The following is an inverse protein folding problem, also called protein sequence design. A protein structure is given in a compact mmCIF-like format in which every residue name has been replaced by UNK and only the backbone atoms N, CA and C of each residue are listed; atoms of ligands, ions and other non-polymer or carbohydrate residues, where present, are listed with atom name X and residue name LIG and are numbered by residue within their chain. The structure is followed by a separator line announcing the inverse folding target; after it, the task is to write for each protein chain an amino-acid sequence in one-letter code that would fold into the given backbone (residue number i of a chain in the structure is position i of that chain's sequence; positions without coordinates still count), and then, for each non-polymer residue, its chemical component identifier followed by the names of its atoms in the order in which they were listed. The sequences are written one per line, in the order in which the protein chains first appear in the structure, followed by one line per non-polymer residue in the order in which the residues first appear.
data_IF_471297649888
#
_entry.id   IF_471297649888
#
_cell.length_a   1.000
_cell.length_b   1.000
_cell.length_c   1.000
_cell.angle_alpha   90.00
_cell.angle_beta   90.00
_cell.angle_gamma   90.00
#
_symmetry.space_group_name_H-M   'P 1'
#
loop_
_entity.id
_entity.type
_entity.pdbx_description
1 polymer ?
#
# COMPACT_ATOMS: atom_id res chain seq x y z
N UNK A 1 32.38 16.58 40.86
CA UNK A 1 32.41 17.23 39.92
C UNK A 1 32.19 15.87 38.53
N UNK A 2 30.93 16.00 38.00
CA UNK A 2 30.56 15.22 37.53
C UNK A 2 29.47 15.86 36.26
N UNK A 3 29.89 15.35 34.81
CA UNK A 3 29.65 16.13 33.89
C UNK A 3 28.27 14.97 33.52
N UNK A 4 27.13 15.48 33.27
CA UNK A 4 25.91 14.83 32.53
C UNK A 4 26.16 15.05 31.41
N UNK A 5 26.28 14.72 29.86
CA UNK A 5 25.55 14.57 29.09
C UNK A 5 24.37 14.34 28.81
N UNK A 6 23.64 15.38 28.02
CA UNK A 6 22.15 15.05 27.46
C UNK A 6 22.40 14.84 26.01
N UNK A 7 22.18 13.70 25.36
CA UNK A 7 21.84 13.20 24.46
C UNK A 7 20.64 13.54 23.64
N UNK A 8 20.29 14.61 22.93
CA UNK A 8 18.84 15.12 22.20
C UNK A 8 18.63 14.69 21.03
N UNK A 9 18.10 13.58 21.05
CA UNK A 9 17.74 12.80 19.76
C UNK A 9 16.09 14.12 18.88
N UNK A 10 16.95 14.04 17.50
CA UNK A 10 16.88 15.37 16.68
C UNK A 10 15.88 14.75 15.40
N UNK A 11 15.77 13.67 15.60
CA UNK A 11 15.19 12.89 13.90
C UNK A 11 13.68 12.84 13.17
N UNK A 12 12.98 13.06 14.39
CA UNK A 12 11.68 13.17 14.02
C UNK A 12 10.53 14.11 13.79
N UNK A 13 10.88 15.31 14.36
CA UNK A 13 10.66 16.60 14.12
C UNK A 13 10.60 17.15 12.90
N UNK A 14 11.23 16.49 11.64
CA UNK A 14 11.24 17.38 10.24
C UNK A 14 10.79 17.16 9.06
N UNK A 15 9.82 15.71 9.51
CA UNK A 15 8.86 15.14 8.55
C UNK A 15 7.84 16.25 8.53
N UNK A 16 7.18 16.95 9.86
CA UNK A 16 6.01 17.46 9.72
C UNK A 16 5.71 18.54 9.62
N UNK A 17 7.10 19.42 9.43
CA UNK A 17 7.30 20.81 8.64
C UNK A 17 6.81 21.16 7.26
N UNK A 18 7.23 20.34 6.94
CA UNK A 18 6.83 20.60 4.90
C UNK A 18 5.79 20.45 4.47
N UNK A 19 4.60 19.88 5.00
CA UNK A 19 3.34 20.05 4.74
C UNK A 19 1.96 20.97 4.94
N UNK A 20 2.78 21.54 5.23
CA UNK A 20 1.71 22.83 6.15
C UNK A 20 1.91 23.97 5.22
N UNK A 21 2.58 24.31 4.12
CA UNK A 21 2.97 25.66 3.33
C UNK A 21 2.70 25.41 1.82
N UNK A 22 1.63 24.59 1.93
CA UNK A 22 1.86 24.66 0.11
C UNK A 22 -0.43 24.41 -0.18
N UNK A 23 -1.09 24.47 1.34
CA UNK A 23 -2.41 25.03 1.43
C UNK A 23 -3.15 25.88 1.28
N UNK A 24 -2.51 26.99 1.51
CA UNK A 24 -3.07 28.21 1.49
C UNK A 24 -3.72 29.10 0.00
N UNK A 25 -3.58 28.82 -0.97
CA UNK A 25 -3.96 28.96 -2.29
C UNK A 25 -4.94 28.55 -3.05
N UNK A 26 -6.51 28.28 -2.85
CA UNK A 26 -7.43 27.81 -3.36
C UNK A 26 -8.72 27.90 -2.56
N UNK A 27 -9.28 29.00 -1.96
CA UNK A 27 -10.74 29.22 -2.47
C UNK A 27 -10.91 30.57 -3.11
N UNK A 28 -12.19 30.22 -4.62
CA UNK A 28 -12.83 31.26 -4.62
C UNK A 28 -13.33 30.52 -6.32
N UNK A 29 -14.79 30.56 -6.52
CA UNK A 29 -15.45 30.23 -7.40
C UNK A 29 -16.01 29.35 -7.98
N UNK A 30 -16.86 28.84 -8.49
CA UNK A 30 -18.49 29.40 -8.17
C UNK A 30 -19.36 27.94 -8.80
N UNK A 31 -20.33 27.99 -7.87
CA UNK A 31 -21.17 27.05 -8.53
C UNK A 31 -22.62 27.48 -9.70
N UNK A 32 -22.08 27.03 -10.86
CA UNK A 32 -22.91 27.56 -11.94
C UNK A 32 -22.49 26.79 -13.14
N UNK A 33 -23.60 26.38 -13.92
CA UNK A 33 -22.90 25.70 -15.37
C UNK A 33 -22.61 24.21 -15.32
N UNK A 34 -23.70 23.25 -14.45
CA UNK A 34 -24.01 22.15 -15.30
C UNK A 34 -25.36 21.73 -16.00
N UNK A 35 -25.75 22.43 -17.16
CA UNK A 35 -26.55 21.86 -17.86
C UNK A 35 -25.94 21.67 -19.08
N UNK A 36 -26.93 20.71 -19.90
CA UNK A 36 -26.51 20.09 -21.50
C UNK A 36 -25.12 19.42 -21.59
N UNK A 37 -25.08 18.54 -21.99
CA UNK A 37 -24.63 17.38 -22.83
C UNK A 37 -24.99 16.15 -22.94
N UNK A 38 -26.03 15.84 -23.02
CA UNK A 38 -26.24 13.95 -23.21
C UNK A 38 -25.87 13.93 -24.45
N UNK A 39 -24.81 13.05 -24.78
CA UNK A 39 -24.81 12.51 -25.81
C UNK A 39 -24.55 10.77 -25.31
N UNK A 40 -25.87 9.47 -25.84
CA UNK A 40 -25.66 8.71 -26.06
C UNK A 40 -24.58 8.00 -26.95
N UNK A 41 -23.82 6.78 -26.09
CA UNK A 41 -23.50 5.58 -26.69
C UNK A 41 -23.10 4.64 -26.19
N UNK A 42 -24.19 3.82 -26.48
CA UNK A 42 -24.42 2.47 -26.70
C UNK A 42 -23.13 1.38 -25.93
N UNK A 43 -23.70 0.70 -25.02
CA UNK A 43 -23.09 -0.25 -24.14
C UNK A 43 -22.07 -1.29 -25.54
N UNK A 44 -21.14 -2.14 -24.87
CA UNK A 44 -20.25 -2.97 -25.43
C UNK A 44 -20.24 -4.29 -24.25
N UNK A 45 -20.30 -5.48 -24.04
CA UNK A 45 -19.99 -6.41 -23.98
C UNK A 45 -18.24 -6.96 -24.29
N UNK A 46 -17.41 -6.20 -23.69
CA UNK A 46 -15.86 -6.32 -24.27
C UNK A 46 -15.17 -6.82 -23.63
N UNK A 47 -15.51 -7.11 -22.27
CA UNK A 47 -14.56 -7.85 -21.27
C UNK A 47 -13.90 -9.07 -21.26
N UNK A 48 -15.42 -10.49 -21.72
CA UNK A 48 -14.67 -11.94 -21.54
C UNK A 48 -14.42 -12.39 -23.25
N UNK A 49 -14.61 -11.60 -24.07
CA UNK A 49 -14.56 -12.23 -25.52
C UNK A 49 -12.77 -11.94 -25.80
N UNK A 50 -11.70 -10.87 -24.99
CA UNK A 50 -11.12 -10.83 -25.42
C UNK A 50 -9.62 -11.71 -24.82
N UNK A 51 -10.46 -12.09 -23.25
CA UNK A 51 -9.23 -12.64 -22.49
C UNK A 51 -9.05 -13.91 -23.10
N UNK A 52 -10.80 -14.74 -23.49
CA UNK A 52 -10.62 -16.46 -24.00
C UNK A 52 -9.55 -16.26 -25.39
N UNK A 53 -9.46 -15.29 -26.20
CA UNK A 53 -8.79 -15.22 -27.38
C UNK A 53 -7.12 -14.79 -26.84
N UNK A 54 -6.87 -14.34 -26.02
CA UNK A 54 -5.38 -13.87 -25.42
C UNK A 54 -5.08 -15.40 -24.46
N UNK A 55 -5.94 -16.13 -24.24
CA UNK A 55 -5.21 -17.58 -23.57
C UNK A 55 -5.33 -18.39 -24.50
N UNK A 56 -5.99 -18.47 -25.40
CA UNK A 56 -5.66 -19.61 -26.58
C UNK A 56 -4.73 -19.21 -27.68
N UNK A 57 -3.24 -18.11 -27.58
CA UNK A 57 -2.80 -18.06 -27.97
C UNK A 57 -1.40 -19.11 -27.76
N UNK A 58 -0.65 -19.60 -28.65
CA UNK A 58 0.43 -20.02 -28.36
C UNK A 58 1.77 -19.46 -27.64
N UNK A 59 2.71 -19.80 -27.56
CA UNK A 59 3.66 -19.29 -26.45
C UNK A 59 4.53 -17.97 -26.86
N UNK A 60 4.92 -18.25 -27.90
CA UNK A 60 5.60 -16.81 -29.22
C UNK A 60 4.29 -15.60 -29.29
N UNK A 61 3.58 -15.86 -29.75
CA UNK A 61 2.81 -15.14 -30.03
C UNK A 61 1.87 -14.79 -29.06
N UNK A 62 1.71 -15.42 -27.64
CA UNK A 62 1.27 -14.69 -26.99
C UNK A 62 2.33 -13.90 -26.13
N UNK A 63 3.97 -14.26 -25.83
CA UNK A 63 4.80 -13.13 -25.66
C UNK A 63 5.06 -11.63 -26.11
N UNK A 64 4.71 -11.70 -27.42
CA UNK A 64 4.81 -10.23 -28.49
C UNK A 64 4.02 -10.14 -27.95
N UNK A 65 2.83 -10.27 -27.19
CA UNK A 65 1.56 -9.44 -26.76
C UNK A 65 1.46 -9.04 -25.35
N UNK A 66 2.86 -9.03 -24.43
CA UNK A 66 2.60 -8.75 -23.29
C UNK A 66 3.33 -7.25 -23.49
N UNK A 67 3.89 -6.57 -23.71
CA UNK A 67 4.07 -5.68 -23.66
C UNK A 67 2.91 -4.58 -24.47
N UNK A 68 2.13 -5.06 -25.10
CA UNK A 68 1.14 -3.83 -25.30
C UNK A 68 -0.04 -4.17 -23.99
N UNK A 69 -0.45 -5.63 -23.72
CA UNK A 69 -1.04 -6.02 -22.59
C UNK A 69 -1.13 -4.84 -20.98
N UNK A 70 0.58 -5.11 -21.04
CA UNK A 70 1.58 -4.23 -19.91
C UNK A 70 1.01 -2.74 -19.84
N UNK A 71 1.60 -2.24 -21.20
CA UNK A 71 1.23 -0.46 -21.39
C UNK A 71 -0.25 -0.25 -20.98
N UNK A 72 -1.09 -0.89 -21.67
CA UNK A 72 -2.42 -0.51 -21.65
C UNK A 72 -2.84 -0.97 -19.95
N UNK A 73 -2.40 -1.77 -19.10
CA UNK A 73 -2.88 -1.68 -17.62
C UNK A 73 -2.54 -0.48 -17.09
N UNK A 74 -0.83 -0.41 -17.66
CA UNK A 74 -0.08 0.91 -16.89
C UNK A 74 -0.80 2.41 -17.30
N UNK A 75 -1.32 2.18 -18.41
CA UNK A 75 -2.49 3.49 -18.31
C UNK A 75 -3.79 3.33 -18.21
N UNK A 76 -4.18 2.32 -17.59
CA UNK A 76 -5.47 1.94 -17.11
C UNK A 76 -5.12 2.72 -15.32
N UNK A 77 -4.04 2.08 -14.63
CA UNK A 77 -3.32 2.45 -13.28
C UNK A 77 -3.42 4.17 -13.07
N UNK A 78 -2.51 4.50 -14.28
CA UNK A 78 -1.96 5.68 -13.82
C UNK A 78 -2.45 7.25 -14.51
N UNK A 79 -3.05 6.91 -16.01
CA UNK A 79 -3.77 7.71 -16.76
C UNK A 79 -4.98 8.08 -16.57
N UNK A 80 -5.70 7.11 -16.36
CA UNK A 80 -7.29 7.29 -16.34
C UNK A 80 -7.98 6.43 -15.35
N UNK A 81 -7.40 6.61 -14.28
CA UNK A 81 -7.80 5.65 -12.70
C UNK A 81 -8.81 4.68 -13.47
N UNK A 82 -8.85 4.41 -14.65
CA UNK A 82 -10.00 3.03 -14.60
C UNK A 82 -9.52 2.00 -14.34
N UNK A 83 -10.88 1.22 -14.14
CA UNK A 83 -10.35 -0.56 -14.13
C UNK A 83 -9.45 -0.93 -14.66
N UNK A 84 -8.81 -1.57 -13.82
CA UNK A 84 -7.29 -2.74 -14.67
C UNK A 84 -7.90 -3.82 -15.26
N UNK A 85 -7.57 -3.59 -16.52
CA UNK A 85 -7.94 -4.41 -17.06
C UNK A 85 -7.44 -5.87 -16.88
N UNK A 86 -8.17 -7.11 -17.14
CA UNK A 86 -7.82 -8.13 -16.47
C UNK A 86 -6.67 -9.28 -17.46
N UNK A 87 -6.09 -8.36 -18.08
CA UNK A 87 -4.70 -9.16 -18.92
C UNK A 87 -3.49 -9.09 -18.53
N UNK A 88 -3.24 -8.33 -17.32
CA UNK A 88 -2.01 -9.09 -15.93
C UNK A 88 -2.48 -10.48 -15.00
N UNK A 89 -3.50 -11.15 -15.50
CA UNK A 89 -4.29 -12.01 -15.17
C UNK A 89 -3.47 -13.43 -15.42
N UNK A 90 -3.62 -13.18 -17.10
CA UNK A 90 -3.63 -13.86 -17.89
C UNK A 90 -2.14 -14.02 -18.07
N UNK A 91 -0.89 -13.03 -17.81
CA UNK A 91 0.00 -13.03 -17.77
C UNK A 91 0.80 -13.55 -16.75
N UNK A 92 0.24 -13.34 -15.61
CA UNK A 92 0.69 -14.45 -14.61
C UNK A 92 0.26 -16.07 -14.76
N UNK A 93 -0.60 -16.74 -15.21
CA UNK A 93 -0.97 -18.03 -15.31
C UNK A 93 -0.30 -18.28 -16.62
N UNK A 94 0.66 -17.38 -17.56
CA UNK A 94 2.08 -18.27 -18.21
C UNK A 94 3.27 -17.18 -18.02
N UNK A 95 3.43 -17.39 -16.27
CA UNK A 95 4.53 -16.83 -16.06
C UNK A 95 6.06 -17.75 -16.23
N UNK A 96 5.85 -19.18 -16.80
CA UNK A 96 6.39 -19.82 -16.69
C UNK A 96 7.10 -19.86 -18.23
N UNK A 97 6.01 -19.58 -19.01
CA UNK A 97 6.69 -19.57 -20.46
C UNK A 97 7.91 -18.94 -20.92
N UNK A 98 8.89 -19.44 -21.47
CA UNK A 98 10.25 -18.58 -21.94
C UNK A 98 9.73 -17.40 -22.36
N UNK A 99 9.20 -17.11 -23.96
CA UNK A 99 8.66 -15.98 -24.27
C UNK A 99 7.86 -14.85 -23.41
N UNK A 100 7.23 -15.33 -22.48
CA UNK A 100 6.30 -14.45 -21.28
C UNK A 100 7.29 -13.86 -20.60
N UNK A 101 8.32 -15.03 -19.99
CA UNK A 101 9.26 -14.71 -18.99
C UNK A 101 10.47 -13.43 -19.43
N UNK A 102 10.71 -14.07 -20.77
CA UNK A 102 11.50 -12.90 -21.67
C UNK A 102 10.90 -11.35 -21.77
N UNK A 103 9.66 -11.47 -22.42
CA UNK A 103 8.88 -9.98 -22.36
C UNK A 103 8.64 -9.20 -21.05
N UNK A 104 8.66 -10.06 -20.68
CA UNK A 104 8.31 -9.03 -18.81
C UNK A 104 9.96 -8.60 -18.29
N UNK A 105 11.09 -9.15 -18.49
CA UNK A 105 12.27 -9.38 -18.29
C UNK A 105 13.13 -7.78 -18.93
N UNK A 106 12.56 -8.18 -20.05
CA UNK A 106 13.07 -7.25 -20.68
C UNK A 106 12.54 -6.06 -20.96
N UNK A 107 11.14 -5.82 -20.35
CA UNK A 107 10.65 -4.41 -19.72
C UNK A 107 11.16 -4.09 -18.58
N UNK A 108 11.92 -4.93 -17.43
CA UNK A 108 12.30 -4.65 -16.32
C UNK A 108 13.49 -3.89 -16.34
N UNK A 109 14.06 -4.83 -17.47
CA UNK A 109 15.57 -4.61 -17.29
C UNK A 109 15.69 -3.24 -18.39
N UNK A 110 14.44 -2.55 -18.72
CA UNK A 110 15.11 -1.59 -19.83
C UNK A 110 15.20 -0.09 -19.06
N UNK A 111 16.40 0.68 -19.49
CA UNK A 111 16.47 1.84 -19.06
C UNK A 111 14.73 2.82 -19.72
N UNK A 112 15.02 3.31 -18.04
CA UNK A 112 13.97 4.18 -17.69
C UNK A 112 14.58 5.58 -17.88
N UNK A 113 13.77 6.58 -19.08
CA UNK A 113 14.07 7.50 -19.62
C UNK A 113 12.88 8.43 -19.37
N UNK A 114 12.03 7.99 -19.19
CA UNK A 114 10.62 8.97 -18.99
C UNK A 114 9.60 8.03 -17.93
N UNK A 115 8.39 9.03 -17.67
CA UNK A 115 7.22 8.26 -16.67
C UNK A 115 6.76 7.34 -17.01
N UNK A 116 6.40 7.58 -18.48
CA UNK A 116 5.98 6.15 -19.04
C UNK A 116 6.55 4.68 -19.28
N UNK A 117 7.72 5.07 -19.50
CA UNK A 117 8.42 3.74 -18.97
C UNK A 117 8.84 3.22 -17.88
N UNK A 118 8.39 3.88 -16.34
CA UNK A 118 8.68 4.15 -15.29
C UNK A 118 7.41 2.91 -14.95
N UNK A 119 6.37 3.76 -14.97
CA UNK A 119 4.98 3.52 -14.98
C UNK A 119 5.02 1.83 -15.48
N UNK A 120 5.47 1.25 -16.70
CA UNK A 120 5.46 0.28 -17.42
C UNK A 120 6.25 -0.96 -16.80
N UNK A 121 7.63 -0.14 -16.49
CA UNK A 121 8.52 -1.33 -15.13
C UNK A 121 7.81 -1.44 -14.06
N UNK A 122 7.21 -0.64 -13.58
CA UNK A 122 6.36 -0.22 -12.12
C UNK A 122 5.28 -1.62 -12.09
N UNK A 123 4.44 -1.31 -13.41
CA UNK A 123 3.44 -2.64 -13.78
C UNK A 123 3.68 -4.16 -13.79
N UNK A 124 4.77 -3.94 -14.73
CA UNK A 124 5.19 -5.04 -14.79
C UNK A 124 5.77 -5.99 -13.34
N UNK A 125 6.06 -4.97 -13.06
CA UNK A 125 7.01 -5.72 -10.62
C UNK A 125 5.80 -6.10 -10.46
N UNK A 126 5.03 -4.65 -10.01
CA UNK A 126 4.36 -5.26 -9.37
C UNK A 126 2.90 -5.93 -9.42
N UNK A 127 1.89 -5.44 -10.84
CA UNK A 127 0.93 -6.68 -11.37
C UNK A 127 1.32 -7.89 -11.66
N UNK A 128 2.46 -7.97 -12.20
CA UNK A 128 3.04 -9.43 -12.65
C UNK A 128 3.93 -10.09 -11.94
N UNK A 129 5.14 -9.69 -11.45
CA UNK A 129 6.00 -10.45 -10.65
C UNK A 129 6.22 -10.60 -9.20
N UNK A 130 5.61 -9.59 -8.78
CA UNK A 130 5.35 -9.24 -7.07
C UNK A 130 4.28 -10.43 -6.59
N UNK A 131 3.44 -10.67 -7.67
CA UNK A 131 2.24 -11.66 -7.38
C UNK A 131 2.77 -13.20 -7.69
N UNK A 132 3.48 -13.38 -8.19
CA UNK A 132 3.73 -14.99 -8.63
C UNK A 132 3.91 -15.80 -7.22
N UNK A 133 3.29 -17.11 -7.37
CA UNK A 133 3.75 -17.75 -6.48
C UNK A 133 5.74 -18.45 -6.39
N UNK A 134 6.36 -18.31 -5.52
CA UNK A 134 7.78 -18.57 -4.80
C UNK A 134 8.15 -19.74 -5.58
N UNK A 135 7.95 -20.30 -6.48
CA UNK A 135 8.67 -21.28 -7.26
C UNK A 135 8.97 -20.93 -9.36
N UNK A 136 7.55 -19.52 -9.10
CA UNK A 136 7.90 -19.29 -10.64
C UNK A 136 9.03 -18.39 -10.27
N UNK A 137 9.06 -17.42 -9.14
CA UNK A 137 9.80 -15.71 -9.15
C UNK A 137 11.37 -16.51 -9.65
N UNK A 138 11.79 -17.52 -9.00
CA UNK A 138 13.17 -17.61 -10.15
C UNK A 138 13.30 -17.66 -11.38
N UNK A 139 12.57 -17.69 -12.41
CA UNK A 139 12.29 -17.59 -13.54
C UNK A 139 13.39 -15.61 -13.92
N UNK A 140 12.49 -14.86 -12.79
CA UNK A 140 12.88 -13.26 -13.13
C UNK A 140 13.95 -12.53 -12.47
N UNK A 141 14.38 -13.71 -11.51
CA UNK A 141 15.41 -13.38 -10.51
C UNK A 141 17.00 -12.65 -11.71
N UNK A 142 17.04 -12.92 -12.38
CA UNK A 142 18.09 -11.76 -13.19
C UNK A 142 17.81 -11.14 -13.51
N UNK A 143 16.30 -10.29 -14.52
CA UNK A 143 16.01 -9.63 -14.08
C UNK A 143 15.96 -8.33 -13.11
N UNK A 144 15.71 -9.28 -12.01
CA UNK A 144 15.12 -8.57 -10.60
C UNK A 144 16.66 -7.81 -9.84
N UNK A 145 17.55 -8.69 -10.35
CA UNK A 145 19.30 -8.53 -9.76
C UNK A 145 19.55 -7.28 -10.80
N UNK A 146 19.14 -7.08 -12.00
CA UNK A 146 19.62 -6.65 -12.76
C UNK A 146 18.91 -4.53 -12.58
N UNK A 147 17.63 -4.85 -12.39
CA UNK A 147 17.24 -4.36 -11.72
C UNK A 147 17.59 -3.02 -10.66
N UNK A 148 17.64 -4.21 -9.56
CA UNK A 148 18.12 -3.53 -8.11
C UNK A 148 19.41 -2.80 -7.93
N UNK A 149 20.23 -3.18 -8.94
CA UNK A 149 21.79 -2.72 -8.83
C UNK A 149 22.16 -1.81 -10.04
N UNK A 150 21.29 -1.60 -10.53
CA UNK A 150 20.83 -0.21 -11.64
C UNK A 150 21.36 1.00 -10.56
N UNK A 151 22.39 1.84 -11.16
CA UNK A 151 22.59 2.95 -10.12
C UNK A 151 21.91 3.95 -9.87
N UNK A 152 21.57 4.85 -8.72
CA UNK A 152 20.86 6.15 -8.41
C UNK A 152 21.07 7.12 -9.64
N UNK A 153 19.90 7.38 -10.30
CA UNK A 153 20.04 8.71 -10.85
C UNK A 153 20.32 9.82 -9.80
N UNK A 154 21.17 11.02 -9.83
CA UNK A 154 21.24 12.00 -8.90
C UNK A 154 20.61 13.02 -9.68
N UNK A 155 19.76 13.08 -10.23
CA UNK A 155 18.51 13.76 -10.76
C UNK A 155 17.28 13.79 -9.93
N UNK A 156 16.57 15.14 -10.28
CA UNK A 156 15.52 15.25 -9.05
C UNK A 156 13.86 15.40 -10.24
N UNK A 157 14.02 14.61 -11.39
CA UNK A 157 12.27 14.49 -12.07
C UNK A 157 12.40 13.09 -11.40
N UNK A 158 10.80 13.26 -11.42
CA UNK A 158 9.84 12.26 -10.91
C UNK A 158 9.84 11.06 -11.18
N UNK A 159 10.22 10.17 -12.49
CA UNK A 159 10.50 9.26 -12.50
C UNK A 159 11.95 8.66 -12.10
N UNK A 160 12.64 9.37 -12.07
CA UNK A 160 13.97 9.06 -11.17
C UNK A 160 14.20 8.34 -9.82
N UNK A 161 13.08 9.21 -9.34
CA UNK A 161 12.76 8.96 -7.88
C UNK A 161 12.15 7.58 -8.19
N UNK A 162 10.63 7.76 -8.30
CA UNK A 162 10.28 6.34 -8.87
C UNK A 162 11.36 5.06 -9.38
N UNK A 163 12.22 5.28 -9.92
CA UNK A 163 13.02 3.98 -10.04
C UNK A 163 14.23 3.67 -8.92
N UNK A 164 14.21 4.72 -7.93
CA UNK A 164 14.54 3.94 -6.21
C UNK A 164 13.38 3.30 -6.24
N UNK A 165 12.28 3.59 -5.83
CA UNK A 165 11.26 2.60 -4.53
C UNK A 165 10.76 1.55 -5.81
N UNK A 166 11.06 1.33 -7.31
CA UNK A 166 11.64 -0.14 -8.24
C UNK A 166 12.34 -0.68 -7.99
N UNK A 167 13.75 -0.55 -7.92
CA UNK A 167 15.16 -0.58 -7.22
C UNK A 167 14.85 -1.57 -6.03
N UNK A 168 14.18 -0.67 -4.62
CA UNK A 168 13.82 -1.27 -3.14
C UNK A 168 13.30 -2.07 -3.54
N UNK A 169 11.96 -2.25 -4.07
CA UNK A 169 10.92 -3.54 -4.35
C UNK A 169 11.35 -4.95 -5.51
N UNK A 170 12.10 -4.24 -6.23
CA UNK A 170 13.29 -5.61 -6.58
C UNK A 170 13.85 -6.38 -5.62
N UNK A 171 14.72 -5.54 -4.87
CA UNK A 171 15.80 -6.30 -3.92
C UNK A 171 14.76 -6.71 -2.71
N UNK A 172 13.61 -6.43 -1.86
CA UNK A 172 12.77 -6.57 -0.89
C UNK A 172 12.21 -7.74 -1.75
N UNK A 173 12.23 -7.88 -3.06
CA UNK A 173 11.52 -9.54 -3.58
C UNK A 173 12.93 -10.77 -3.85
N UNK A 174 13.84 -9.99 -3.70
CA UNK A 174 14.92 -10.59 -3.85
C UNK A 174 15.34 -11.49 -2.66
N UNK A 175 15.50 -10.86 -1.51
CA UNK A 175 14.99 -10.79 0.05
C UNK A 175 14.21 -11.52 0.20
N UNK A 176 13.34 -11.21 -0.06
CA UNK A 176 11.80 -12.39 0.07
C UNK A 176 12.01 -14.01 -0.49
N UNK A 177 12.42 -14.11 -1.91
CA UNK A 177 13.00 -15.13 -2.21
C UNK A 177 14.25 -15.89 -1.71
N UNK A 178 15.40 -15.43 -1.02
CA UNK A 178 16.41 -15.84 -0.54
C UNK A 178 16.38 -16.26 0.90
N UNK A 179 15.64 -15.51 1.60
CA UNK A 179 15.44 -15.91 3.02
C UNK A 179 13.87 -15.96 3.13
N UNK A 180 13.36 -17.49 3.35
CA UNK A 180 12.07 -18.20 3.28
C UNK A 180 11.55 -17.70 5.15
N UNK A 181 12.39 -17.37 6.14
CA UNK A 181 12.00 -16.46 7.53
C UNK A 181 11.76 -15.32 7.35
N UNK A 182 12.46 -14.44 6.41
CA UNK A 182 12.63 -12.72 5.81
C UNK A 182 11.17 -12.72 6.15
N UNK A 183 10.63 -11.77 7.52
CA UNK A 183 8.91 -10.61 7.94
C UNK A 183 9.55 -9.74 8.22
N UNK A 184 8.99 -8.15 7.41
CA UNK A 184 8.79 -7.03 7.79
C UNK A 184 7.85 -6.55 7.80
N UNK A 185 7.55 -4.94 8.19
CA UNK A 185 6.63 -4.27 8.45
C UNK A 185 7.39 -3.59 6.88
N UNK A 186 5.73 -2.61 6.17
CA UNK A 186 6.40 -1.75 4.68
C UNK A 186 6.92 -0.76 5.77
N UNK A 187 8.42 -0.27 4.61
CA UNK A 187 9.28 0.43 5.07
C UNK A 187 9.25 1.68 3.86
N UNK A 188 8.23 2.10 3.06
CA UNK A 188 8.28 2.98 2.76
C UNK A 188 6.69 2.57 1.86
N UNK A 189 5.67 3.86 0.83
CA UNK A 189 4.72 3.64 0.46
C UNK A 189 4.76 2.91 -0.67
N UNK A 190 5.64 2.13 -1.53
CA UNK A 190 6.28 1.70 -1.97
C UNK A 190 6.21 0.17 -1.97
N UNK A 191 6.03 -0.64 -0.40
CA UNK A 191 6.80 -1.44 -0.02
C UNK A 191 5.66 -2.35 -0.16
N UNK A 192 5.21 -3.48 -1.44
CA UNK A 192 4.08 -4.11 -1.02
C UNK A 192 4.71 -5.75 -1.03
N UNK A 193 6.05 -5.92 -1.07
CA UNK A 193 6.92 -7.04 -0.85
C UNK A 193 6.68 -6.97 0.78
N UNK A 194 6.64 -6.35 1.57
CA UNK A 194 6.77 -6.36 3.36
C UNK A 194 5.16 -6.86 3.31
N UNK A 195 3.61 -6.30 2.74
CA UNK A 195 2.49 -6.64 2.56
C UNK A 195 2.43 -8.50 2.72
N UNK A 196 3.09 -8.69 1.80
CA UNK A 196 3.19 -10.35 1.08
C UNK A 196 3.94 -11.14 2.14
N UNK A 197 4.84 -10.71 2.59
CA UNK A 197 5.88 -11.50 3.73
C UNK A 197 5.04 -12.17 4.41
N UNK A 198 4.28 -10.69 5.32
CA UNK A 198 3.23 -10.89 6.44
C UNK A 198 2.61 -11.76 6.42
N UNK A 199 1.30 -11.72 5.02
CA UNK A 199 0.74 -12.39 4.72
C UNK A 199 0.72 -13.76 4.07
N UNK A 200 2.05 -14.63 3.81
CA UNK A 200 2.68 -15.69 3.38
C UNK A 200 3.36 -16.21 4.26
N UNK A 201 4.22 -15.67 5.26
CA UNK A 201 4.57 -16.29 6.80
C UNK A 201 3.80 -16.10 8.06
N UNK A 202 3.26 -15.41 8.34
CA UNK A 202 2.90 -15.12 9.72
C UNK A 202 1.67 -15.88 9.67
N UNK A 203 1.57 -16.85 10.61
CA UNK A 203 0.67 -17.49 10.71
C UNK A 203 -0.35 -17.69 12.50
N UNK A 204 0.69 -17.22 12.73
CA UNK A 204 0.50 -16.82 14.42
C UNK A 204 0.55 -15.88 15.34
N UNK A 205 -0.69 -15.15 15.74
CA UNK A 205 -0.27 -14.03 16.99
C UNK A 205 1.19 -14.15 17.11
N UNK A 206 1.53 -14.60 17.83
CA UNK A 206 3.25 -14.79 18.54
C UNK A 206 3.96 -14.52 17.53
N UNK A 207 3.94 -14.80 15.95
CA UNK A 207 4.50 -14.64 14.95
C UNK A 207 4.51 -13.33 14.44
N UNK A 208 3.17 -12.59 14.43
CA UNK A 208 2.71 -11.19 14.28
C UNK A 208 3.22 -9.86 15.63
N UNK A 209 3.16 -10.38 16.82
CA UNK A 209 3.48 -9.80 18.21
C UNK A 209 4.37 -8.79 17.69
N UNK A 210 5.52 -9.22 16.79
CA UNK A 210 7.13 -8.03 16.71
C UNK A 210 6.30 -7.56 15.75
N UNK A 211 5.53 -7.17 15.04
CA UNK A 211 5.37 -6.18 14.08
C UNK A 211 3.95 -5.85 13.91
N UNK A 212 3.36 -5.88 14.87
CA UNK A 212 2.05 -4.51 15.04
C UNK A 212 2.50 -3.59 15.26
N UNK A 213 3.39 -2.81 16.11
CA UNK A 213 3.68 -1.54 16.53
C UNK A 213 3.84 -1.25 14.77
N UNK A 214 4.69 -1.59 14.09
CA UNK A 214 4.80 -0.59 13.08
C UNK A 214 3.81 -0.72 11.60
N UNK A 215 2.99 -1.76 12.09
CA UNK A 215 2.08 -2.00 11.07
C UNK A 215 0.90 -1.17 11.55
N UNK A 216 0.71 -0.60 13.08
CA UNK A 216 0.02 0.26 13.18
C UNK A 216 0.34 2.11 13.02
N UNK A 217 1.53 1.97 12.87
CA UNK A 217 1.91 3.09 12.53
C UNK A 217 1.63 3.67 10.50
N UNK A 218 1.16 2.46 10.00
CA UNK A 218 0.81 2.89 8.37
C UNK A 218 -0.91 2.86 8.66
N UNK A 219 -1.86 2.81 9.64
CA UNK A 219 -2.98 3.36 9.91
C UNK A 219 -3.28 4.83 10.25
N UNK A 220 -2.14 5.59 10.04
CA UNK A 220 -2.18 6.49 10.53
C UNK A 220 -3.30 7.74 9.13
N UNK A 221 -2.97 6.95 8.26
CA UNK A 221 -3.57 7.79 6.47
C UNK A 221 -4.05 7.06 5.69
N UNK A 222 -5.45 6.82 5.69
CA UNK A 222 -6.42 5.59 4.70
C UNK A 222 -5.74 5.79 3.27
N UNK A 223 -5.18 7.06 2.99
CA UNK A 223 -4.64 7.17 1.60
C UNK A 223 -3.56 6.51 1.85
N UNK A 224 -2.67 5.95 2.21
CA UNK A 224 -1.56 5.56 1.93
C UNK A 224 -1.53 4.02 1.52
N UNK A 225 -0.92 3.60 0.34
CA UNK A 225 -0.75 2.76 0.15
C UNK A 225 -0.87 1.24 0.43
N UNK A 226 0.19 1.22 1.73
CA UNK A 226 0.35 0.09 2.56
C UNK A 226 -1.35 -0.10 3.57
N UNK A 227 -2.01 0.68 3.69
CA UNK A 227 -2.73 1.01 4.91
C UNK A 227 -3.62 -0.16 4.65
N UNK A 228 -4.07 -0.21 3.80
CA UNK A 228 -4.91 -1.42 3.33
C UNK A 228 -5.04 -2.88 3.94
N UNK A 229 -3.61 -3.43 3.53
CA UNK A 229 -2.70 -4.33 3.79
C UNK A 229 -2.16 -4.38 5.17
N UNK A 230 -1.79 -3.72 5.34
CA UNK A 230 -1.46 -3.61 7.17
C UNK A 230 -2.77 -3.65 8.26
N UNK A 231 -4.02 -2.98 7.52
CA UNK A 231 -4.93 -2.84 8.37
C UNK A 231 -5.88 -4.62 8.35
N UNK A 232 -5.47 -5.57 7.00
CA UNK A 232 -5.96 -6.76 6.97
C UNK A 232 -4.94 -7.69 7.21
N UNK A 233 -4.16 -7.32 7.88
CA UNK A 233 -3.15 -8.11 8.10
C UNK A 233 -3.10 -8.30 9.94
N UNK A 234 -3.14 -6.94 10.42
CA UNK A 234 -3.88 -6.63 12.17
C UNK A 234 -4.86 -7.19 12.56
N UNK A 235 -6.19 -6.93 11.42
CA UNK A 235 -7.47 -8.03 11.66
C UNK A 235 -7.47 -9.53 11.84
N UNK A 236 -6.33 -10.13 11.06
CA UNK A 236 -6.23 -11.45 10.89
C UNK A 236 -5.82 -11.87 12.50
N UNK A 237 -5.60 -10.98 13.55
CA UNK A 237 -4.63 -11.31 15.29
C UNK A 237 -5.45 -10.45 16.16
N UNK A 238 -6.25 -10.15 16.18
CA UNK A 238 -6.89 -9.19 17.27
C UNK A 238 -6.20 -9.21 18.64
N UNK A 239 -6.13 -10.42 19.31
CA UNK A 239 -5.58 -11.05 20.59
C UNK A 239 -4.04 -10.16 20.44
N UNK A 240 -3.36 -10.14 19.59
CA UNK A 240 -2.39 -9.24 19.89
C UNK A 240 -2.20 -7.72 19.05
N UNK A 241 -3.50 -7.60 18.86
CA UNK A 241 -3.51 -5.90 18.18
C UNK A 241 -4.15 -4.69 19.20
N UNK A 242 -5.35 -5.24 19.75
CA UNK A 242 -5.77 -4.85 20.95
C UNK A 242 -4.78 -3.57 22.10
N UNK A 243 -4.17 -4.28 22.41
CA UNK A 243 -3.46 -3.82 23.71
C UNK A 243 -2.45 -2.75 23.07
N UNK A 244 -1.90 -3.07 21.91
CA UNK A 244 -0.88 -1.97 21.15
C UNK A 244 -1.36 -0.88 20.92
N UNK A 245 -3.17 -1.16 20.26
CA UNK A 245 -4.01 -0.09 19.85
C UNK A 245 -4.17 0.93 21.27
N UNK A 246 -4.53 0.37 22.02
CA UNK A 246 -4.48 0.91 23.42
C UNK A 246 -3.76 2.05 23.69
N UNK A 247 -2.09 1.31 23.93
CA UNK A 247 -1.39 2.70 24.17
C UNK A 247 -0.83 3.52 23.24
N UNK A 248 -0.81 3.60 21.93
CA UNK A 248 -1.00 4.26 20.59
C UNK A 248 -1.94 5.00 20.68
N UNK A 249 -3.31 5.17 21.14
CA UNK A 249 -4.23 6.13 20.77
C UNK A 249 -3.97 6.98 22.34
N UNK A 250 -3.36 6.26 23.18
CA UNK A 250 -2.88 6.62 24.62
C UNK A 250 -1.58 8.22 24.15
N UNK A 251 -0.31 7.80 23.26
CA UNK A 251 0.33 8.05 22.81
C UNK A 251 0.33 9.58 22.03
N UNK A 252 -0.51 9.45 20.73
CA UNK A 252 -0.81 10.13 19.92
C UNK A 252 -2.31 10.75 19.93
N UNK A 253 -2.53 10.86 21.02
CA UNK A 253 -3.49 12.19 21.38
C UNK A 253 -4.13 13.14 20.61
N UNK A 254 -3.30 13.73 19.94
CA UNK A 254 -3.02 14.88 19.17
C UNK A 254 -3.49 14.96 17.75
N UNK A 255 -3.27 13.53 17.48
CA UNK A 255 -3.60 12.88 15.99
C UNK A 255 -4.99 12.55 15.76
N UNK A 256 -5.87 13.47 15.99
CA UNK A 256 -7.50 12.52 15.57
C UNK A 256 -8.06 11.95 14.03
N UNK A 257 -7.17 11.87 13.18
CA UNK A 257 -6.95 11.20 12.21
C UNK A 257 -6.61 9.64 12.35
N UNK A 258 -5.48 9.94 12.95
CA UNK A 258 -4.76 8.36 13.66
C UNK A 258 -5.46 7.81 14.23
N UNK A 259 -6.16 8.54 15.61
CA UNK A 259 -7.40 7.92 16.24
C UNK A 259 -8.34 7.19 15.57
N UNK A 260 -9.19 7.91 15.29
CA UNK A 260 -10.51 7.73 14.24
C UNK A 260 -10.03 6.08 13.38
N UNK A 261 -9.14 6.33 12.73
CA UNK A 261 -8.54 5.71 12.06
C UNK A 261 -8.66 4.27 12.82
N UNK A 262 -7.74 4.45 14.01
CA UNK A 262 -7.82 3.51 15.06
C UNK A 262 -9.06 2.38 15.57
N UNK A 263 -10.33 3.72 16.09
CA UNK A 263 -11.13 3.69 16.63
C UNK A 263 -12.26 2.81 15.48
N UNK A 264 -12.14 2.94 14.14
CA UNK A 264 -12.76 2.63 12.64
C UNK A 264 -12.27 0.94 12.29
N UNK A 265 -11.25 0.96 12.70
CA UNK A 265 -10.22 -0.49 12.96
C UNK A 265 -10.81 -1.35 13.80
N UNK A 266 -11.09 -0.80 15.34
CA UNK A 266 -11.82 -2.22 16.16
C UNK A 266 -13.45 -2.36 16.11
N UNK A 267 -13.90 -1.10 15.81
CA UNK A 267 -15.25 -0.95 15.42
C UNK A 267 -15.48 -2.25 14.10
N UNK A 268 -14.89 -2.37 13.28
CA UNK A 268 -15.47 -3.58 11.77
C UNK A 268 -14.16 -4.79 11.77
N UNK A 269 -13.20 -4.66 12.94
CA UNK A 269 -12.10 -6.05 12.72
C UNK A 269 -11.77 -6.68 14.23
N UNK A 270 -11.90 -6.20 15.41
CA UNK A 270 -12.00 -6.81 16.19
C UNK A 270 -13.73 -6.99 17.04
N UNK A 271 -13.32 -8.05 17.79
CA UNK A 271 -14.55 -9.06 17.95
C UNK A 271 -14.98 -8.01 19.57
N UNK A 272 -16.57 -8.00 19.65
CA UNK A 272 -16.86 -6.83 20.75
C UNK A 272 -16.65 -7.53 22.27
N UNK A 273 -16.21 -8.86 22.36
CA UNK A 273 -15.81 -9.63 23.69
C UNK A 273 -14.47 -8.64 23.92
N UNK A 274 -13.92 -8.09 23.06
CA UNK A 274 -12.19 -7.37 23.48
C UNK A 274 -11.89 -5.93 23.51
N UNK A 275 -13.38 -5.48 23.68
CA UNK A 275 -13.49 -3.94 23.31
C UNK A 275 -13.18 -3.93 25.07
N UNK A 276 -13.51 -4.47 25.96
CA UNK A 276 -13.65 -4.29 27.36
C UNK A 276 -12.34 -3.40 27.87
N UNK A 277 -11.24 -4.29 27.08
CA UNK A 277 -9.99 -3.58 27.15
C UNK A 277 -9.46 -2.08 26.96
N UNK A 278 -10.13 -1.96 25.95
CA UNK A 278 -10.00 -0.37 25.45
C UNK A 278 -10.53 0.83 25.81
N UNK A 279 -12.17 0.54 26.77
CA UNK A 279 -12.55 1.14 27.80
C UNK A 279 -12.33 2.03 27.98
N UNK A 280 -11.22 2.20 28.85
CA UNK A 280 -10.93 3.24 29.90
C UNK A 280 -10.50 4.53 29.03
N UNK A 281 -9.73 3.81 28.04
CA UNK A 281 -8.88 4.58 27.00
C UNK A 281 -9.42 5.52 25.61
N UNK A 282 -11.33 4.56 25.65
CA UNK A 282 -12.01 5.62 24.93
C UNK A 282 -12.93 6.42 25.87
N UNK A 283 -13.10 6.15 27.06
CA UNK A 283 -13.85 6.99 28.04
C UNK A 283 -13.21 8.06 28.10
N UNK A 284 -11.50 8.42 28.07
CA UNK A 284 -10.79 9.39 28.17
C UNK A 284 -10.97 10.30 26.86
N UNK A 285 -11.35 9.93 25.93
CA UNK A 285 -11.20 10.01 25.03
C UNK A 285 -12.38 11.11 24.38
N UNK A 286 -13.79 10.89 25.39
CA UNK A 286 -15.11 11.18 25.38
C UNK A 286 -14.62 12.83 26.63
N UNK A 287 -14.12 11.98 27.57
CA UNK A 287 -13.87 12.86 28.53
C UNK A 287 -12.85 14.17 28.67
N UNK A 288 -11.54 13.85 28.22
CA UNK A 288 -10.53 14.38 27.84
C UNK A 288 -9.91 14.58 26.58
N UNK A 289 -10.65 15.49 25.87
CA UNK A 289 -10.55 16.29 24.53
C UNK A 289 -9.13 16.92 24.81
N UNK A 290 -8.06 16.38 23.38
CA UNK A 290 -6.74 16.95 23.79
C UNK A 290 -6.19 17.65 22.54
N UNK A 291 -6.30 18.59 21.92
CA UNK A 291 -6.45 18.53 19.73
C UNK A 291 -6.96 19.53 19.65
N UNK A 292 -7.14 19.34 18.17
CA UNK A 292 -8.06 20.95 17.50
C UNK A 292 -8.86 20.32 16.85
N UNK A 293 -9.33 20.98 15.66
CA UNK A 293 -10.92 20.71 14.80
C UNK A 293 -11.25 19.44 14.80
N UNK A 294 -10.58 18.11 14.64
CA UNK A 294 -10.68 16.83 14.17
C UNK A 294 -11.26 16.24 15.65
N UNK A 295 -11.00 17.01 16.27
CA UNK A 295 -11.72 16.17 18.14
C UNK A 295 -12.98 15.99 18.44
N UNK A 296 -13.57 16.57 18.26
CA UNK A 296 -15.58 16.17 17.90
C UNK A 296 -16.04 15.41 17.38
N UNK A 297 -15.33 14.65 15.92
CA UNK A 297 -15.42 14.05 15.88
C UNK A 297 -14.88 12.66 16.44
N UNK A 298 -13.58 12.85 16.61
CA UNK A 298 -13.33 11.91 17.48
C UNK A 298 -13.98 11.43 19.16
N UNK A 299 -14.18 12.28 19.56
CA UNK A 299 -15.23 12.13 20.61
C UNK A 299 -16.23 11.48 20.33
N UNK A 300 -17.32 11.93 19.58
CA UNK A 300 -18.31 11.20 18.67
C UNK A 300 -18.41 10.12 18.36
N UNK A 301 -17.24 9.34 17.64
CA UNK A 301 -16.97 8.09 17.59
C UNK A 301 -16.65 7.37 18.62
N UNK A 302 -15.72 8.04 19.35
CA UNK A 302 -15.35 7.40 20.83
C UNK A 302 -16.88 7.18 21.48
N UNK A 303 -17.76 8.03 20.92
CA UNK A 303 -19.01 7.67 22.28
C UNK A 303 -19.92 6.86 21.70
N UNK A 304 -20.08 6.58 20.24
CA UNK A 304 -21.09 5.78 19.80
C UNK A 304 -20.36 4.44 20.26
N UNK A 305 -19.12 4.50 19.97
CA UNK A 305 -18.57 3.25 20.03
C UNK A 305 -18.58 2.77 21.59
N UNK A 306 -18.59 3.45 22.51
CA UNK A 306 -19.09 3.23 24.06
C UNK A 306 -20.69 2.76 24.10
N UNK A 307 -21.57 3.21 23.18
CA UNK A 307 -23.01 2.55 23.51
C UNK A 307 -23.42 1.19 22.65
N UNK A 308 -22.14 1.28 21.64
CA UNK A 308 -22.07 -0.15 20.87
C UNK A 308 -21.82 -1.34 22.05
N UNK A 309 -20.96 -1.11 22.51
CA UNK A 309 -20.17 -1.80 23.82
C UNK A 309 -21.28 -2.28 24.95
N UNK A 310 -22.31 -0.92 25.17
CA UNK A 310 -22.88 -1.06 26.55
C UNK A 310 -23.83 -2.15 25.97
N UNK A 311 -24.41 -2.39 24.59
CA UNK A 311 -25.62 -3.45 23.99
C UNK A 311 -24.93 -4.14 23.66
N UNK A 312 -23.91 -4.41 23.37
CA UNK A 312 -23.46 -6.05 23.43
C UNK A 312 -23.19 -7.49 24.45
#
# INVERSE_FOLDING_TARGET
MTMKVKLTDTKHQKLASHSQTLTKDKLTMSTQDMKENTSTSVGGNGNTTDLGLLAGLDEEAFGARVPAILSSTSQAIFKSHQRKPPGTKVIRSRATEAPTVAAVSDILKSPIQDQDEFYLAWTALNEVVVDLPLEDLHHYRPALKAVSETTASDTTASHYQGATGLRSEAASLIRFMDDPAAVWTPQTKGDYVAERTLKERVKTAEEMRPHVPGLLDWLADPNWPPFRGCRAQLARFPEVTVGPIRQLIEKERGDGGWIASLLDFVDECVPVSMWEELKPTIKALVEEAKGDEDEWEVSDLARQWLERLEKA
#
